data_IF_823964561510
#
_entry.id   IF_823964561510
#
_cell.length_a   1.000
_cell.length_b   1.000
_cell.length_c   1.000
_cell.angle_alpha   90.00
_cell.angle_beta   90.00
_cell.angle_gamma   90.00
#
_symmetry.space_group_name_H-M   'P 1'
#
loop_
_entity.id
_entity.type
_entity.pdbx_description
1 polymer ?
#
# COMPACT_ATOMS: atom_id res chain seq x y z
N UNK A 1 -1.54 5.13 -7.52
CA UNK A 1 -2.29 3.54 -7.99
C UNK A 1 -1.17 3.05 -8.79
N UNK A 2 -1.25 1.66 -8.35
CA UNK A 2 -0.16 0.66 -8.64
C UNK A 2 -1.11 -0.32 -10.38
N UNK A 3 0.36 -0.48 -10.73
CA UNK A 3 0.46 -1.01 -12.09
C UNK A 3 1.14 -1.62 -12.77
N UNK A 4 1.40 -2.99 -11.92
CA UNK A 4 2.57 -3.69 -11.72
C UNK A 4 4.32 -2.63 -11.71
N UNK A 5 4.67 -2.09 -10.93
CA UNK A 5 5.41 -1.44 -10.47
C UNK A 5 6.10 -2.53 -9.64
N UNK A 6 7.67 -1.79 -9.31
CA UNK A 6 7.97 -2.48 -7.90
C UNK A 6 6.81 -2.38 -6.39
N UNK A 7 7.27 -3.85 -6.16
CA UNK A 7 5.86 -4.25 -5.40
C UNK A 7 6.50 -3.44 -3.74
N UNK A 8 7.68 -3.09 -3.78
CA UNK A 8 8.41 -2.26 -2.35
C UNK A 8 7.46 -1.15 -2.18
N UNK A 9 6.95 -0.14 -3.32
CA UNK A 9 6.23 0.72 -3.68
C UNK A 9 4.13 0.64 -2.44
N UNK A 10 4.39 -0.78 -2.45
CA UNK A 10 2.59 -1.53 -1.95
C UNK A 10 2.98 -1.48 -0.86
N UNK A 11 4.45 -2.16 0.23
CA UNK A 11 4.49 -2.09 0.83
C UNK A 11 4.69 -1.21 1.79
N UNK A 12 5.41 -0.03 1.50
CA UNK A 12 5.61 1.70 1.59
C UNK A 12 4.36 2.15 2.08
N UNK A 13 3.60 1.57 1.20
CA UNK A 13 2.07 2.37 1.18
C UNK A 13 1.42 1.96 2.44
N UNK A 14 1.20 1.25 3.35
CA UNK A 14 0.90 0.39 4.27
C UNK A 14 2.09 1.24 5.46
N UNK A 15 3.31 0.38 5.47
CA UNK A 15 4.20 1.12 6.16
C UNK A 15 4.39 1.94 7.18
N UNK A 16 4.19 2.87 5.94
CA UNK A 16 4.71 4.68 6.35
C UNK A 16 3.71 5.10 5.84
N UNK A 17 2.41 4.90 5.24
CA UNK A 17 1.45 5.82 5.01
C UNK A 17 -0.25 5.54 5.59
N UNK A 18 0.16 4.02 6.73
CA UNK A 18 -1.24 3.41 7.05
C UNK A 18 -2.24 3.48 5.98
N UNK A 19 -2.01 3.31 4.39
CA UNK A 19 -3.00 3.78 3.73
C UNK A 19 -3.95 2.69 3.64
N UNK A 20 -5.64 3.46 3.85
CA UNK A 20 -6.93 2.28 4.12
C UNK A 20 -7.34 2.23 2.58
N UNK A 21 -6.68 2.55 1.56
CA UNK A 21 -7.29 2.10 0.75
C UNK A 21 -6.14 1.83 -0.51
N UNK A 22 -6.02 0.53 -1.30
CA UNK A 22 -5.40 0.16 -2.60
C UNK A 22 -6.24 0.58 -3.87
N UNK A 23 -5.21 1.61 -4.69
CA UNK A 23 -5.74 1.50 -6.25
C UNK A 23 -5.01 0.68 -7.24
N UNK A 24 -5.37 -0.03 -8.14
CA UNK A 24 -4.74 -0.82 -8.64
C UNK A 24 -5.40 -0.67 -10.26
N UNK A 25 -4.20 -0.44 -11.18
CA UNK A 25 -4.50 -0.83 -12.94
C UNK A 25 -5.38 -2.04 -13.12
N UNK A 26 -6.16 -1.97 -13.39
CA UNK A 26 -7.05 -3.25 -14.32
C UNK A 26 -6.20 -3.96 -15.48
N UNK A 27 -6.04 -3.04 -16.31
CA UNK A 27 -5.58 -3.28 -17.30
C UNK A 27 -4.07 -3.87 -17.84
N UNK A 28 -3.12 -3.46 -16.71
CA UNK A 28 -1.62 -3.94 -16.56
C UNK A 28 -0.82 -4.75 -15.83
N UNK A 29 -2.16 -5.97 -15.64
CA UNK A 29 -1.69 -6.98 -14.09
C UNK A 29 -2.63 -8.08 -14.67
N UNK A 30 -1.70 -9.43 -14.80
CA UNK A 30 -2.80 -10.62 -14.32
C UNK A 30 -3.81 -10.94 -13.20
N UNK A 31 -4.28 -11.39 -12.98
CA UNK A 31 -5.95 -11.58 -12.00
C UNK A 31 -4.22 -13.08 -10.72
N UNK A 32 -3.45 -13.40 -11.16
CA UNK A 32 -2.60 -13.87 -10.11
C UNK A 32 -1.84 -12.58 -9.72
N UNK A 33 -0.75 -12.15 -9.90
CA UNK A 33 -0.50 -10.51 -9.65
C UNK A 33 -1.50 -9.67 -9.41
N UNK A 34 -2.46 -9.70 -9.54
CA UNK A 34 -3.88 -9.25 -8.44
C UNK A 34 -3.63 -9.63 -7.27
N UNK A 35 -3.82 -10.78 -7.14
CA UNK A 35 -3.97 -11.71 -5.93
C UNK A 35 -3.34 -11.59 -4.91
N UNK A 36 -1.78 -11.74 -5.18
CA UNK A 36 -0.07 -11.63 -4.80
C UNK A 36 -0.31 -10.32 -3.76
N UNK A 37 -0.53 -8.85 -5.02
CA UNK A 37 -0.43 -7.62 -4.37
C UNK A 37 -1.70 -7.55 -3.35
N UNK A 38 -2.58 -7.74 -3.33
CA UNK A 38 -3.57 -7.81 -2.23
C UNK A 38 -3.39 -8.15 -1.23
N UNK A 39 -2.98 -9.66 -1.10
CA UNK A 39 -2.41 -10.03 -0.20
C UNK A 39 -1.21 -9.73 0.74
N UNK A 40 -0.26 -9.28 0.24
CA UNK A 40 0.54 -8.66 0.22
C UNK A 40 0.11 -7.34 1.03
N UNK A 41 -0.35 -6.39 0.60
CA UNK A 41 -0.66 -5.56 1.27
C UNK A 41 -1.52 -5.31 2.52
N UNK A 42 -2.49 -6.54 2.48
CA UNK A 42 -3.21 -6.56 3.71
C UNK A 42 -2.69 -7.31 4.47
N UNK A 43 -1.37 -7.83 4.56
CA UNK A 43 -0.57 -8.37 5.72
C UNK A 43 0.44 -7.47 5.93
N UNK A 44 0.90 -6.89 5.48
CA UNK A 44 1.77 -5.46 5.53
C UNK A 44 1.34 -4.41 6.81
N UNK A 45 1.93 -4.71 7.54
CA UNK A 45 1.93 -3.69 8.96
C UNK A 45 2.07 -2.27 9.40
N UNK A 46 1.49 -1.57 9.65
CA UNK A 46 2.20 -0.18 9.54
C UNK A 46 2.92 -0.29 10.54
N UNK A 47 4.66 0.24 10.41
CA UNK A 47 5.49 0.49 11.30
C UNK A 47 5.16 1.88 12.38
N UNK A 48 3.75 2.44 12.28
CA UNK A 48 3.81 3.67 13.51
C UNK A 48 5.07 4.63 13.58
N UNK A 49 5.38 5.24 14.62
CA UNK A 49 6.02 5.91 15.28
C UNK A 49 6.54 7.51 14.58
N UNK A 50 7.42 7.49 13.45
CA UNK A 50 7.88 8.90 13.19
C UNK A 50 6.75 9.08 11.89
N UNK A 51 5.57 7.73 11.32
CA UNK A 51 4.94 7.62 10.33
C UNK A 51 3.61 8.00 11.24
N UNK A 52 3.12 8.07 12.23
CA UNK A 52 2.11 8.22 12.77
C UNK A 52 1.92 9.46 13.17
N UNK A 53 2.95 10.27 13.18
CA UNK A 53 3.29 12.03 13.59
C UNK A 53 3.25 12.45 12.51
N UNK A 54 3.21 11.90 10.90
CA UNK A 54 2.67 12.40 9.86
C UNK A 54 1.42 12.25 9.47
N UNK A 55 0.64 11.27 9.69
CA UNK A 55 -0.88 11.09 9.61
C UNK A 55 -1.25 11.90 10.34
N UNK A 56 -1.46 12.43 11.72
CA UNK A 56 -1.87 12.65 12.70
C UNK A 56 -2.13 13.88 11.81
N UNK A 57 -0.71 14.41 11.27
CA UNK A 57 -1.04 16.65 10.42
C UNK A 57 -2.23 16.17 9.40
N UNK A 58 -2.17 14.85 9.06
CA UNK A 58 -3.20 15.07 7.74
C UNK A 58 -4.22 15.25 8.12
N UNK A 59 -4.90 14.46 9.36
CA UNK A 59 -6.21 14.56 9.96
C UNK A 59 -6.23 16.35 10.89
N UNK A 60 -5.41 16.49 10.82
CA UNK A 60 -5.91 18.42 11.45
C UNK A 60 -6.32 19.15 9.86
#
# INVERSE_FOLDING_TARGET
>A
MFYNGPTEIVKLSREHNNANILSLGARFMSKDEFYGVIEMWLEEPFEGGRHQRRIDKLDE
#
